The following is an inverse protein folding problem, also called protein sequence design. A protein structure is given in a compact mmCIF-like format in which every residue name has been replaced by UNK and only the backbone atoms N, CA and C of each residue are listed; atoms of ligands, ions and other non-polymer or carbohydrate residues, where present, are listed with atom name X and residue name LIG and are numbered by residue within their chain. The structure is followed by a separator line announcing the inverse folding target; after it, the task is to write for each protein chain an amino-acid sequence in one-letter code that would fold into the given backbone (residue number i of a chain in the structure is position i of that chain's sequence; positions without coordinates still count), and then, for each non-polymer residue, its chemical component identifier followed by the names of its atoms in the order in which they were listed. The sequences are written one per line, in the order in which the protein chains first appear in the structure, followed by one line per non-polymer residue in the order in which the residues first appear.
data_IF_086220612277
#
_entry.id   IF_086220612277
#
_cell.length_a   1.000
_cell.length_b   1.000
_cell.length_c   1.000
_cell.angle_alpha   90.00
_cell.angle_beta   90.00
_cell.angle_gamma   90.00
#
_symmetry.space_group_name_H-M   'P 1'
#
loop_
_entity.id
_entity.type
_entity.pdbx_description
1 polymer ?
#
# COMPACT_ATOMS: atom_id res chain seq x y z
N UNK A 1 8.85 10.98 -26.18
CA UNK A 1 7.99 9.98 -25.72
C UNK A 1 6.79 10.62 -26.29
N UNK A 2 5.63 9.45 -26.65
CA UNK A 2 4.54 9.76 -26.74
C UNK A 2 3.63 10.27 -25.66
N UNK A 3 2.24 10.77 -25.64
CA UNK A 3 1.35 10.67 -24.69
C UNK A 3 1.05 9.43 -23.71
N UNK A 4 0.63 8.21 -24.81
CA UNK A 4 0.81 6.80 -24.12
C UNK A 4 1.78 6.55 -22.71
N UNK A 5 2.70 6.57 -23.62
CA UNK A 5 3.87 6.78 -22.55
C UNK A 5 4.46 7.37 -21.52
N UNK A 6 4.62 8.59 -21.67
CA UNK A 6 4.26 9.05 -20.60
C UNK A 6 2.95 8.76 -19.30
N UNK A 7 1.67 8.15 -19.76
CA UNK A 7 0.94 8.25 -18.97
C UNK A 7 1.31 6.88 -18.12
N UNK A 8 1.54 6.00 -19.06
CA UNK A 8 2.21 4.69 -18.53
C UNK A 8 3.47 4.81 -17.30
N UNK A 9 4.37 5.62 -17.55
CA UNK A 9 5.27 6.15 -16.63
C UNK A 9 4.67 6.60 -15.08
N UNK A 10 3.66 7.23 -15.12
CA UNK A 10 3.33 8.03 -14.39
C UNK A 10 2.38 7.37 -13.58
N UNK A 11 1.53 5.99 -14.09
CA UNK A 11 0.55 5.03 -13.54
C UNK A 11 1.78 3.84 -13.11
N UNK A 12 2.81 3.89 -13.69
CA UNK A 12 3.79 2.72 -12.56
C UNK A 12 4.46 3.70 -11.80
N UNK A 13 4.68 4.76 -11.78
CA UNK A 13 4.94 5.04 -10.75
C UNK A 13 4.59 5.20 -9.48
N UNK A 14 2.98 5.91 -9.70
CA UNK A 14 2.24 5.98 -8.81
C UNK A 14 1.77 4.52 -7.91
N UNK A 15 1.95 3.62 -9.13
CA UNK A 15 1.71 1.73 -8.32
C UNK A 15 2.90 1.52 -7.39
N UNK A 16 4.28 1.78 -7.97
CA UNK A 16 5.42 1.47 -6.86
C UNK A 16 5.03 2.26 -5.99
N UNK A 17 4.84 3.58 -5.84
CA UNK A 17 4.60 4.06 -4.33
C UNK A 17 3.27 3.67 -3.45
N UNK A 18 2.18 3.23 -3.72
CA UNK A 18 1.34 2.62 -3.38
C UNK A 18 2.35 1.04 -2.24
N UNK A 19 2.80 0.48 -3.20
CA UNK A 19 3.23 -0.95 -3.14
C UNK A 19 3.76 -0.70 -1.90
N UNK A 20 4.96 0.06 -1.85
CA UNK A 20 6.34 0.99 -0.95
C UNK A 20 5.57 1.33 0.31
N UNK A 21 4.44 1.58 0.14
CA UNK A 21 3.45 2.58 1.39
C UNK A 21 3.35 0.88 2.03
N UNK A 22 2.10 -0.18 1.24
CA UNK A 22 1.84 -0.76 1.60
C UNK A 22 2.77 -1.56 2.65
N UNK A 23 4.10 -1.73 1.60
CA UNK A 23 5.05 -3.09 2.34
C UNK A 23 5.50 -2.54 3.92
N UNK A 24 5.51 -0.64 3.72
CA UNK A 24 6.15 -0.11 4.86
C UNK A 24 4.95 -0.66 6.07
N UNK A 25 4.06 -0.20 5.55
CA UNK A 25 2.31 -0.89 6.91
C UNK A 25 2.45 -2.32 7.32
N UNK A 26 2.48 -2.75 6.48
CA UNK A 26 2.57 -4.28 6.52
C UNK A 26 4.08 -5.07 7.66
N UNK A 27 4.94 -4.13 7.57
CA UNK A 27 5.69 -4.15 8.60
C UNK A 27 5.90 -4.10 10.28
N UNK A 28 4.70 -2.54 9.64
CA UNK A 28 4.51 -2.00 11.09
C UNK A 28 3.52 -2.74 12.19
N UNK A 29 2.44 -3.12 11.63
CA UNK A 29 1.58 -4.37 11.54
C UNK A 29 2.12 -5.45 11.84
N UNK A 30 3.15 -6.41 10.92
CA UNK A 30 3.72 -7.18 11.68
C UNK A 30 4.59 -6.98 13.16
N UNK A 31 5.38 -6.21 12.98
CA UNK A 31 6.01 -5.62 14.44
C UNK A 31 5.21 -5.44 15.84
N UNK A 32 4.27 -5.12 15.23
CA UNK A 32 2.96 -4.55 16.69
C UNK A 32 2.80 -5.80 17.01
N UNK A 33 2.95 -6.86 16.54
CA UNK A 33 2.31 -8.23 16.82
C UNK A 33 3.48 -8.99 18.03
N UNK A 34 4.64 -8.22 17.67
CA UNK A 34 5.64 -8.47 18.61
C UNK A 34 5.90 -7.90 19.59
N UNK A 35 5.31 -6.84 19.97
CA UNK A 35 5.37 -5.89 21.50
C UNK A 35 4.58 -4.86 21.07
N UNK A 36 4.32 -4.50 22.47
CA UNK A 36 3.94 -3.53 23.27
C UNK A 36 3.91 -2.22 22.58
N UNK A 37 4.15 -1.88 21.03
CA UNK A 37 4.68 -0.48 21.16
C UNK A 37 3.20 0.09 20.65
N UNK A 38 1.78 -0.42 20.24
CA UNK A 38 0.83 -0.07 19.54
C UNK A 38 -0.17 -0.96 20.17
N UNK A 39 -1.65 -0.14 20.47
CA UNK A 39 -2.45 -0.55 20.90
C UNK A 39 -3.41 -1.46 19.61
N UNK A 40 -4.29 -2.27 19.99
CA UNK A 40 -5.20 -3.04 19.46
C UNK A 40 -5.55 -1.72 17.70
N UNK A 41 -6.17 -0.89 18.41
CA UNK A 41 -6.49 -0.09 18.02
C UNK A 41 -5.89 0.70 16.79
N UNK A 42 -4.99 1.27 17.14
CA UNK A 42 -3.57 1.54 16.11
C UNK A 42 -3.51 0.69 14.67
N UNK A 43 -3.46 -0.76 15.55
CA UNK A 43 -3.31 -1.71 14.66
C UNK A 43 -4.23 -2.18 13.70
N UNK A 44 -5.60 -2.33 14.43
CA UNK A 44 -6.98 -1.89 13.22
C UNK A 44 -6.91 -1.13 11.68
N UNK A 45 -6.46 0.58 12.45
CA UNK A 45 -6.15 1.86 11.50
C UNK A 45 -5.03 1.24 10.20
N UNK A 46 -3.89 0.41 10.90
CA UNK A 46 -2.84 0.34 9.86
C UNK A 46 -3.33 -0.71 9.19
N UNK A 47 -4.11 -1.71 9.62
CA UNK A 47 -4.82 -2.44 8.67
C UNK A 47 -5.92 -1.94 7.44
N UNK A 48 -6.63 -1.01 8.32
CA UNK A 48 -8.06 -0.33 7.74
C UNK A 48 -7.10 0.52 6.12
N UNK A 49 -5.96 1.03 6.66
CA UNK A 49 -5.27 1.82 5.18
C UNK A 49 -4.29 1.13 4.33
N UNK A 50 -4.00 -0.28 5.14
CA UNK A 50 -3.77 -1.54 4.16
C UNK A 50 -4.68 -1.55 2.97
N UNK A 51 -6.11 -1.80 3.44
CA UNK A 51 -6.97 -2.29 2.81
C UNK A 51 -6.87 -1.39 1.73
N UNK A 52 -7.10 0.03 2.02
CA UNK A 52 -7.49 1.06 1.04
C UNK A 52 -6.01 1.33 -0.10
N UNK A 53 -5.19 0.89 0.34
CA UNK A 53 -4.07 0.63 -0.30
C UNK A 53 -3.97 -0.52 -1.37
N UNK A 54 -4.29 -1.45 -0.50
CA UNK A 54 -4.49 -2.51 -1.83
C UNK A 54 -5.50 -2.09 -2.96
N UNK A 55 -7.07 -1.33 -2.01
CA UNK A 55 -8.05 -0.89 -2.96
C UNK A 55 -7.31 -0.23 -4.48
N UNK A 56 -6.70 0.96 -3.52
CA UNK A 56 -5.85 1.85 -5.01
C UNK A 56 -5.12 1.38 -6.13
N UNK A 57 -4.29 0.65 -5.32
CA UNK A 57 -3.37 -0.24 -6.54
C UNK A 57 -4.33 -1.21 -7.65
N UNK A 58 -5.54 -1.88 -7.13
CA UNK A 58 -5.96 -2.70 -7.67
C UNK A 58 -6.70 -2.03 -9.19
N UNK A 59 -7.10 -0.55 -8.73
CA UNK A 59 -8.06 0.22 -9.82
C UNK A 59 -6.41 0.85 -10.41
N UNK A 60 -5.57 0.58 -10.29
CA UNK A 60 -4.35 1.16 -10.83
C UNK A 60 -3.73 0.01 -11.86
N UNK A 61 -3.31 -1.30 -11.34
CA UNK A 61 -2.78 -2.23 -12.25
C UNK A 61 -3.63 -3.42 -12.33
N UNK A 62 -4.83 -3.68 -11.66
CA UNK A 62 -5.91 -4.96 -11.92
C UNK A 62 -5.22 -6.10 -10.67
N UNK A 63 -4.13 -5.44 -9.71
CA UNK A 63 -3.65 -6.71 -9.11
C UNK A 63 -3.98 -6.50 -7.57
N UNK A 64 -3.66 -7.45 -6.65
CA UNK A 64 -4.03 -6.95 -5.31
C UNK A 64 -2.95 -7.10 -4.58
N UNK A 65 -2.94 -6.54 -3.64
CA UNK A 65 -1.44 -6.57 -2.74
C UNK A 65 -1.85 -7.40 -1.24
N UNK A 66 -1.01 -8.39 -0.58
CA UNK A 66 -1.48 -9.21 -0.04
C UNK A 66 -0.39 -9.20 1.12
#
# INVERSE_FOLDING_TARGET
MTIAQATFVEKQEQANRIEGQFDTLKDRVIAAGYGNKYSDEEVAEMRTEMAMLSSQYFDLTGLTLS
#
